data_IF_004659590809
#
_entry.id   IF_004659590809
#
_cell.length_a   1.000
_cell.length_b   1.000
_cell.length_c   1.000
_cell.angle_alpha   90.00
_cell.angle_beta   90.00
_cell.angle_gamma   90.00
#
_symmetry.space_group_name_H-M   'P 1'
#
loop_
_entity.id
_entity.type
_entity.pdbx_description
1 polymer ?
#
# COMPACT_ATOMS: atom_id res chain seq x y z
N UNK A 1 3.48 -17.81 9.13
CA UNK A 1 3.32 -17.09 8.15
C UNK A 1 3.52 -17.50 6.74
N UNK A 2 2.78 -16.61 6.13
CA UNK A 2 2.49 -16.82 4.46
C UNK A 2 3.09 -15.76 3.59
N UNK A 3 4.30 -16.13 2.92
CA UNK A 3 4.70 -15.26 1.48
C UNK A 3 3.99 -15.26 0.35
N UNK A 4 3.28 -13.72 0.18
CA UNK A 4 2.56 -13.52 -1.02
C UNK A 4 3.13 -12.95 -2.21
N UNK A 5 3.35 -13.89 -3.44
CA UNK A 5 3.98 -12.98 -4.52
C UNK A 5 2.78 -12.19 -5.43
N UNK A 6 3.05 -10.66 -5.41
CA UNK A 6 2.09 -9.85 -6.75
C UNK A 6 2.16 -10.83 -7.98
N UNK A 7 3.32 -11.19 -8.51
CA UNK A 7 3.10 -11.98 -9.83
C UNK A 7 1.47 -13.05 -10.11
N UNK A 8 1.47 -13.74 -9.00
CA UNK A 8 0.20 -14.43 -9.01
C UNK A 8 -1.42 -13.52 -9.00
N UNK A 9 -1.24 -12.20 -8.74
CA UNK A 9 -2.73 -11.50 -8.60
C UNK A 9 -2.98 -11.22 -10.29
N UNK A 10 -1.72 -11.36 -10.87
CA UNK A 10 -2.12 -11.06 -12.71
C UNK A 10 -1.88 -12.64 -13.00
N UNK A 11 -1.26 -13.44 -13.12
CA UNK A 11 -1.68 -14.80 -13.31
C UNK A 11 -2.94 -15.48 -12.97
N UNK A 12 -3.37 -15.44 -11.97
CA UNK A 12 -4.52 -16.07 -11.51
C UNK A 12 -5.99 -14.99 -11.78
N UNK A 13 -6.19 -13.50 -12.64
CA UNK A 13 -6.40 -13.06 -13.24
C UNK A 13 -7.79 -12.10 -12.27
N UNK A 14 -6.81 -12.30 -11.29
CA UNK A 14 -7.22 -11.61 -9.65
C UNK A 14 -7.38 -9.92 -9.71
N UNK A 15 -6.90 -9.32 -11.24
CA UNK A 15 -6.92 -7.97 -11.32
C UNK A 15 -7.92 -7.59 -11.91
N UNK A 16 -8.12 -8.79 -12.73
CA UNK A 16 -9.71 -8.54 -13.78
C UNK A 16 -10.89 -8.92 -13.03
N UNK A 17 -10.54 -9.93 -12.24
CA UNK A 17 -11.60 -10.00 -11.08
C UNK A 17 -11.99 -8.35 -10.32
N UNK A 18 -11.79 -7.79 -10.13
CA UNK A 18 -11.84 -6.68 -9.17
C UNK A 18 -11.87 -5.41 -10.14
N UNK A 19 -11.36 -5.44 -11.57
CA UNK A 19 -11.95 -3.95 -12.67
C UNK A 19 -13.45 -4.99 -12.79
N UNK A 20 -13.86 -5.83 -13.11
CA UNK A 20 -15.24 -6.53 -13.24
C UNK A 20 -16.11 -6.08 -12.44
N UNK A 21 -15.62 -6.76 -11.06
CA UNK A 21 -16.39 -5.96 -9.99
C UNK A 21 -16.94 -3.92 -10.09
N UNK A 22 -16.04 -4.17 -10.21
CA UNK A 22 -15.89 -2.45 -10.10
C UNK A 22 -17.06 -1.86 -11.35
N UNK A 23 -16.81 -2.11 -12.54
CA UNK A 23 -17.37 -1.86 -13.67
C UNK A 23 -18.76 -2.48 -13.68
N UNK A 24 -19.11 -3.58 -12.80
CA UNK A 24 -20.75 -4.01 -12.56
C UNK A 24 -21.58 -2.92 -11.43
N UNK A 25 -20.60 -2.22 -11.10
CA UNK A 25 -20.78 -1.81 -9.64
C UNK A 25 -20.66 0.11 -10.81
N UNK A 26 -20.47 0.37 -11.98
CA UNK A 26 -20.43 1.37 -12.85
C UNK A 26 -19.52 2.31 -12.17
N UNK A 27 -18.35 1.61 -11.28
CA UNK A 27 -17.64 2.73 -10.74
C UNK A 27 -16.38 2.99 -11.67
N UNK A 28 -16.13 2.45 -12.48
CA UNK A 28 -15.26 2.50 -13.71
C UNK A 28 -16.14 2.97 -14.82
N UNK A 29 -14.79 3.43 -15.35
CA UNK A 29 -14.88 3.94 -17.13
C UNK A 29 -13.53 4.44 -18.28
N UNK A 30 -13.98 4.62 -19.34
CA UNK A 30 -12.29 4.62 -19.68
C UNK A 30 -12.48 6.51 -20.01
N UNK A 31 -11.08 6.68 -19.66
CA UNK A 31 -11.14 8.35 -20.22
C UNK A 31 -9.66 8.56 -20.58
N UNK A 32 -9.48 9.60 -21.47
CA UNK A 32 -7.71 9.94 -21.94
C UNK A 32 -7.07 8.69 -22.27
N UNK A 33 -7.82 7.42 -23.08
CA UNK A 33 -7.01 6.34 -22.93
C UNK A 33 -6.77 5.04 -21.58
N UNK A 34 -7.47 5.74 -20.20
CA UNK A 34 -7.15 5.16 -19.27
C UNK A 34 -8.39 5.06 -18.48
N UNK A 35 -7.93 3.75 -18.13
CA UNK A 35 -9.41 3.11 -16.36
C UNK A 35 -8.95 4.09 -15.77
N UNK A 36 -10.05 4.35 -15.06
CA UNK A 36 -10.25 5.48 -13.96
C UNK A 36 -11.75 4.83 -12.96
N UNK A 37 -11.61 4.80 -11.93
CA UNK A 37 -12.56 4.51 -10.52
C UNK A 37 -13.04 5.87 -10.32
N UNK A 38 -14.25 6.11 -10.03
CA UNK A 38 -14.79 6.98 -9.97
C UNK A 38 -15.16 7.12 -8.65
N UNK A 39 -13.82 7.63 -8.24
CA UNK A 39 -14.07 7.75 -6.30
C UNK A 39 -14.58 9.32 -5.67
N UNK A 40 -14.38 10.20 -7.12
CA UNK A 40 -15.30 11.24 -6.81
C UNK A 40 -17.26 10.93 -6.31
N UNK A 41 -17.35 9.97 -6.95
CA UNK A 41 -19.05 9.55 -6.65
C UNK A 41 -19.26 8.66 -5.03
N UNK A 42 -18.07 8.62 -4.27
CA UNK A 42 -17.70 7.73 -2.99
C UNK A 42 -17.18 9.28 -1.98
N UNK A 43 -17.11 10.51 -2.57
CA UNK A 43 -16.79 11.37 -1.70
C UNK A 43 -15.32 12.06 -1.81
N UNK A 44 -14.82 11.48 -2.70
CA UNK A 44 -12.93 11.97 -3.03
C UNK A 44 -12.79 13.48 -3.81
N UNK A 45 -12.06 14.03 -3.44
CA UNK A 45 -11.98 14.98 -4.08
C UNK A 45 -11.44 14.75 -5.83
N UNK A 46 -10.75 13.87 -6.03
CA UNK A 46 -10.75 13.32 -7.45
C UNK A 46 -10.92 11.67 -7.80
N UNK A 47 -11.34 11.21 -8.93
CA UNK A 47 -11.26 10.06 -10.06
C UNK A 47 -10.00 9.39 -9.77
N UNK A 48 -9.64 8.04 -9.47
CA UNK A 48 -8.46 7.88 -9.53
C UNK A 48 -8.13 6.46 -10.87
N UNK A 49 -6.59 6.75 -11.27
CA UNK A 49 -6.36 5.93 -12.24
C UNK A 49 -5.62 4.47 -11.89
N UNK A 50 -6.67 3.60 -12.69
CA UNK A 50 -6.11 2.03 -12.06
C UNK A 50 -5.71 0.99 -12.93
N UNK A 51 -5.82 1.69 -14.54
CA UNK A 51 -5.09 1.41 -15.63
C UNK A 51 -5.02 2.72 -16.59
N UNK A 52 -3.04 2.79 -16.63
CA UNK A 52 -2.73 3.87 -17.59
C UNK A 52 -3.04 3.96 -18.72
N UNK A 53 -2.77 4.67 -19.19
CA UNK A 53 -2.66 5.12 -20.98
C UNK A 53 -1.84 3.83 -21.86
N UNK A 54 -0.73 3.34 -20.70
CA UNK A 54 0.12 2.15 -21.61
C UNK A 54 -0.72 1.01 -21.38
N UNK A 55 -1.41 0.70 -20.49
CA UNK A 55 -2.33 -0.46 -20.11
C UNK A 55 -1.39 -0.94 -19.21
N UNK A 56 -0.87 -0.25 -18.57
CA UNK A 56 -0.04 -1.03 -17.18
C UNK A 56 -0.95 -0.95 -15.95
N UNK A 57 -1.49 -1.40 -15.38
CA UNK A 57 -2.17 -0.96 -14.03
C UNK A 57 -1.20 -0.15 -13.12
N UNK A 58 -1.97 0.96 -12.12
CA UNK A 58 -1.45 1.18 -11.27
C UNK A 58 -0.97 0.57 -9.94
N UNK A 59 -0.28 0.88 -8.89
CA UNK A 59 -0.18 0.00 -7.64
C UNK A 59 -1.35 -0.12 -7.34
N UNK A 60 -2.47 0.65 -7.41
CA UNK A 60 -4.07 0.36 -6.39
C UNK A 60 -4.63 -0.25 -6.59
N UNK A 61 -4.46 -1.48 -8.27
CA UNK A 61 -5.56 -2.24 -8.58
C UNK A 61 -5.00 -3.53 -7.61
N UNK A 62 -3.39 -4.20 -8.21
CA UNK A 62 -3.30 -5.11 -7.17
C UNK A 62 -3.08 -4.73 -5.64
N UNK A 63 -2.96 -3.85 -4.77
CA UNK A 63 -3.56 -3.30 -3.68
C UNK A 63 -5.02 -4.03 -3.81
N UNK A 64 -5.97 -3.45 -4.20
CA UNK A 64 -7.24 -3.68 -4.20
C UNK A 64 -7.16 -5.60 -4.21
N UNK A 65 -6.71 -5.89 -5.30
CA UNK A 65 -6.74 -7.90 -5.56
C UNK A 65 -6.29 -7.91 -4.48
N UNK A 66 -4.86 -7.63 -3.86
CA UNK A 66 -4.04 -8.68 -2.48
C UNK A 66 -5.35 -7.94 -1.17
N UNK A 67 -5.95 -7.19 -0.85
CA UNK A 67 -6.51 -6.92 0.56
C UNK A 67 -7.94 -7.46 -0.21
N UNK A 68 -8.42 -7.66 -1.20
CA UNK A 68 -9.69 -8.56 -1.29
C UNK A 68 -9.17 -10.03 -1.02
N UNK A 69 -8.11 -10.92 -1.22
CA UNK A 69 -8.14 -11.91 -1.30
C UNK A 69 -7.41 -12.42 0.56
N UNK A 70 -7.51 -10.65 0.89
CA UNK A 70 -6.83 -11.05 2.53
C UNK A 70 -8.00 -11.13 3.01
N UNK A 71 -9.51 -10.58 2.64
CA UNK A 71 -10.36 -10.44 3.31
C UNK A 71 -11.27 -12.26 2.84
N UNK A 72 -11.15 -12.12 1.73
CA UNK A 72 -11.74 -13.91 1.49
C UNK A 72 -11.06 -14.84 2.16
N UNK A 73 -9.97 -14.91 2.67
CA UNK A 73 -9.21 -15.94 3.54
C UNK A 73 -9.84 -15.84 5.20
N UNK A 74 -11.05 -14.64 5.10
CA UNK A 74 -11.90 -15.03 6.82
C UNK A 74 -11.07 -14.59 7.81
N UNK A 75 -10.19 -13.59 7.99
CA UNK A 75 -9.75 -12.67 9.06
C UNK A 75 -10.29 -11.90 9.53
N UNK A 76 -10.51 -12.16 10.56
CA UNK A 76 -11.27 -11.04 11.90
C UNK A 76 -10.94 -9.48 11.37
N UNK A 77 -9.56 -9.52 11.85
CA UNK A 77 -8.66 -8.00 11.68
C UNK A 77 -7.60 -8.76 10.76
N UNK A 78 -7.22 -6.90 9.79
CA UNK A 78 -6.08 -6.72 9.06
C UNK A 78 -5.49 -5.91 9.65
N UNK A 79 -4.34 -6.06 9.89
CA UNK A 79 -3.42 -4.75 10.18
C UNK A 79 -2.35 -4.68 9.36
N UNK A 80 -2.34 -3.42 8.36
CA UNK A 80 -1.82 -2.86 7.86
C UNK A 80 -0.56 -2.22 8.19
N UNK A 81 0.81 -2.22 7.85
CA UNK A 81 1.89 -1.48 8.43
C UNK A 81 2.39 -1.03 7.27
N UNK A 82 2.23 0.98 7.12
CA UNK A 82 3.02 1.57 6.39
C UNK A 82 4.24 2.34 6.61
N UNK A 83 4.68 3.12 5.07
CA UNK A 83 5.51 4.16 5.96
C UNK A 83 4.15 5.51 5.30
N UNK A 84 4.78 6.63 5.89
CA UNK A 84 4.37 8.15 5.92
C UNK A 84 3.80 8.20 4.35
N UNK A 85 4.36 7.52 3.55
CA UNK A 85 4.07 7.73 1.61
C UNK A 85 2.80 7.26 1.17
N UNK A 86 2.32 6.32 2.00
CA UNK A 86 1.12 5.45 1.39
C UNK A 86 -0.57 5.95 2.40
N UNK A 87 -0.07 7.38 3.20
CA UNK A 87 -1.07 8.11 3.71
C UNK A 87 -2.40 8.26 3.00
N UNK A 88 -2.21 8.70 1.69
CA UNK A 88 -3.10 9.10 0.57
C UNK A 88 -3.80 8.21 -0.05
N UNK A 89 -3.01 7.27 -0.36
CA UNK A 89 -3.15 5.49 -1.26
C UNK A 89 -4.17 4.71 -0.92
N UNK A 90 -3.43 4.21 0.35
CA UNK A 90 -4.65 3.11 1.08
C UNK A 90 -6.26 3.80 1.17
N UNK A 91 -6.87 4.66 1.59
CA UNK A 91 -8.19 4.98 1.51
C UNK A 91 -8.75 4.87 -0.04
N UNK A 92 -8.28 5.28 -1.07
CA UNK A 92 -8.58 4.54 -2.36
C UNK A 92 -8.99 3.02 -2.51
N UNK A 93 -7.87 2.26 -1.78
CA UNK A 93 -8.50 0.57 -1.67
C UNK A 93 -9.03 0.24 -1.01
N UNK A 94 -9.02 0.90 0.09
CA UNK A 94 -10.37 0.98 1.13
C UNK A 94 -11.84 1.23 0.83
N UNK A 95 -11.66 2.27 -0.54
CA UNK A 95 -13.27 2.18 -0.85
C UNK A 95 -13.49 1.55 -2.13
N UNK A 96 -12.74 0.73 -2.09
CA UNK A 96 -12.97 -0.56 -3.70
C UNK A 96 -13.50 -1.51 -2.75
N UNK A 97 -12.55 -2.02 -1.85
CA UNK A 97 -12.75 -2.81 -0.86
C UNK A 97 -14.87 -2.62 -0.04
N UNK A 98 -14.84 -1.60 0.55
CA UNK A 98 -16.16 -1.17 0.78
C UNK A 98 -17.78 -1.60 -0.31
N UNK A 99 -17.10 -0.60 -1.33
CA UNK A 99 -18.19 -0.61 -2.60
C UNK A 99 -18.20 -2.48 -2.90
N UNK A 100 -17.07 -3.33 -3.21
CA UNK A 100 -17.06 -4.60 -3.24
C UNK A 100 -17.50 -5.63 -2.25
N UNK A 101 -18.12 -4.77 -1.22
CA UNK A 101 -19.27 -5.43 0.06
C UNK A 101 -18.46 -5.75 1.14
N UNK A 102 -17.39 -5.40 1.41
CA UNK A 102 -16.21 -5.94 2.37
C UNK A 102 -16.14 -5.02 3.73
N UNK A 103 -16.29 -5.36 5.03
CA UNK A 103 -16.22 -5.13 5.93
C UNK A 103 -15.15 -4.32 6.35
N UNK A 104 -14.59 -2.87 5.78
CA UNK A 104 -13.64 -2.34 5.80
C UNK A 104 -12.42 -1.61 7.35
N UNK A 105 -14.04 -2.10 8.61
CA UNK A 105 -13.51 -1.64 9.32
C UNK A 105 -12.58 -2.72 10.35
N UNK A 106 -12.50 -4.11 9.53
CA UNK A 106 -11.60 -4.66 9.99
C UNK A 106 -10.04 -4.58 9.73
N UNK A 107 -9.97 -3.73 9.01
CA UNK A 107 -8.52 -3.08 8.20
C UNK A 107 -8.42 -1.79 9.24
N UNK A 108 -6.94 -2.33 9.77
CA UNK A 108 -6.21 -1.32 10.93
C UNK A 108 -5.10 -0.90 9.98
N UNK A 109 -4.70 0.29 9.81
CA UNK A 109 -3.58 0.85 9.20
C UNK A 109 -2.93 1.76 10.51
N UNK A 110 -1.60 0.97 10.64
CA UNK A 110 -0.60 1.63 11.41
C UNK A 110 0.38 2.17 10.21
N UNK A 111 0.41 3.82 10.36
CA UNK A 111 1.52 4.88 9.20
C UNK A 111 2.82 4.98 10.13
N UNK A 112 3.89 4.30 10.35
CA UNK A 112 5.33 4.78 10.56
C UNK A 112 5.98 6.05 9.83
N UNK A 113 6.20 7.02 10.53
CA UNK A 113 6.80 8.03 9.77
C UNK A 113 8.22 7.82 9.14
N UNK A 114 8.82 8.59 8.38
CA UNK A 114 10.37 8.41 8.70
C UNK A 114 11.34 8.78 9.47
N UNK A 115 12.47 8.03 9.48
CA UNK A 115 13.46 7.75 10.68
C UNK A 115 14.60 8.81 10.24
N UNK A 116 15.02 9.76 11.34
CA UNK A 116 16.05 10.23 10.33
C UNK A 116 17.65 9.70 11.27
N UNK A 117 18.66 9.22 11.00
CA UNK A 117 19.52 8.57 11.03
C UNK A 117 20.91 9.95 11.41
N UNK A 118 21.54 9.81 12.77
CA UNK A 118 22.36 11.00 13.23
C UNK A 118 23.74 9.82 14.07
N UNK A 119 24.76 11.08 13.63
CA UNK A 119 26.03 10.35 13.96
C UNK A 119 26.71 11.49 15.00
N UNK A 120 26.55 11.44 16.07
CA UNK A 120 26.49 12.84 16.77
C UNK A 120 25.91 13.95 17.31
N UNK A 121 26.04 15.53 16.38
CA UNK A 121 25.19 15.97 15.89
C UNK A 121 24.99 16.35 14.57
N UNK A 122 25.25 15.44 13.88
CA UNK A 122 25.40 15.65 12.26
C UNK A 122 23.93 14.06 11.36
N UNK A 123 23.62 14.96 10.72
CA UNK A 123 22.30 13.81 10.12
C UNK A 123 22.97 13.09 9.00
N UNK A 124 22.99 11.91 9.03
CA UNK A 124 23.74 10.98 7.91
C UNK A 124 23.45 11.08 6.77
N UNK A 125 23.51 11.53 5.50
CA UNK A 125 22.68 12.12 4.29
C UNK A 125 22.89 11.06 3.60
N UNK A 126 21.42 10.08 3.22
CA UNK A 126 21.24 9.21 2.25
C UNK A 126 21.03 9.50 1.14
N UNK A 127 22.42 9.12 0.02
CA UNK A 127 21.49 9.36 -1.44
C UNK A 127 21.34 8.33 -2.28
N UNK A 128 20.10 7.67 -3.21
CA UNK A 128 19.48 6.91 -3.77
C UNK A 128 20.48 6.98 -4.87
N UNK A 129 20.29 8.03 -5.57
CA UNK A 129 21.25 7.91 -6.55
C UNK A 129 23.08 8.25 -6.57
N UNK A 130 23.23 8.01 -5.52
CA UNK A 130 25.24 7.57 -5.74
C UNK A 130 25.16 6.41 -5.06
N UNK A 131 24.07 5.55 -4.71
CA UNK A 131 23.52 4.23 -3.79
C UNK A 131 24.29 4.60 -2.15
N UNK A 132 24.18 5.70 -1.89
CA UNK A 132 24.51 6.08 -0.37
C UNK A 132 23.58 5.48 0.62
N UNK A 133 23.19 4.52 0.95
CA UNK A 133 22.63 4.16 2.19
C UNK A 133 22.79 3.36 3.06
N UNK A 134 22.37 3.49 4.05
CA UNK A 134 22.73 2.60 5.77
C UNK A 134 21.29 1.36 5.52
N UNK A 135 21.58 0.16 5.42
CA UNK A 135 21.62 -0.77 5.62
C UNK A 135 21.30 -1.17 6.35
N UNK A 136 19.87 -2.29 7.21
CA UNK A 136 19.44 -2.70 8.54
C UNK A 136 20.63 -3.51 9.00
N UNK A 137 21.62 -4.38 8.07
CA UNK A 137 22.27 -4.92 8.81
C UNK A 137 23.92 -4.22 9.21
N UNK A 138 23.78 -3.10 8.41
CA UNK A 138 25.23 -2.39 9.07
C UNK A 138 24.73 -1.55 10.19
N UNK A 139 23.48 -0.83 9.89
CA UNK A 139 23.06 -0.38 11.49
C UNK A 139 23.17 -1.61 12.94
N UNK A 140 22.49 -2.98 12.47
CA UNK A 140 22.53 -3.80 13.70
C UNK A 140 23.90 -3.92 13.95
N UNK A 141 24.84 -4.18 13.05
CA UNK A 141 26.26 -4.08 13.18
C UNK A 141 26.47 -2.74 14.14
N UNK A 142 26.74 -1.91 14.05
CA UNK A 142 26.94 -0.91 14.47
C UNK A 142 26.95 -0.45 15.87
N UNK A 143 24.90 -0.68 15.99
CA UNK A 143 24.45 -0.67 17.77
C UNK A 143 23.56 -1.60 18.09
N UNK A 144 23.58 -2.74 17.55
CA UNK A 144 22.98 -3.88 18.32
C UNK A 144 21.02 -3.94 18.30
N UNK A 145 20.91 -5.49 17.96
CA UNK A 145 19.31 -5.82 17.48
C UNK A 145 18.67 -5.01 18.67
N UNK A 146 18.75 -5.08 19.85
CA UNK A 146 18.23 -4.62 20.94
C UNK A 146 17.55 -2.98 21.04
N UNK A 147 19.06 -2.16 20.86
CA UNK A 147 19.18 -1.42 20.48
C UNK A 147 17.94 -0.27 19.42
N UNK A 148 18.47 -1.21 17.77
CA UNK A 148 17.28 -0.90 16.78
C UNK A 148 16.22 -1.19 17.35
N UNK A 149 16.03 -2.16 17.60
CA UNK A 149 14.37 -2.82 18.11
C UNK A 149 13.80 -1.58 18.95
N UNK A 150 14.49 -1.35 20.50
CA UNK A 150 14.24 -0.37 21.28
C UNK A 150 13.81 1.21 20.42
N UNK A 151 14.54 1.52 19.80
CA UNK A 151 14.73 2.91 19.29
C UNK A 151 13.19 2.58 18.09
N UNK A 152 13.22 1.84 17.71
CA UNK A 152 12.01 1.82 16.58
C UNK A 152 10.22 1.89 17.32
N UNK A 153 10.49 1.12 18.56
CA UNK A 153 9.52 0.50 19.21
C UNK A 153 8.46 2.01 19.96
N UNK A 154 10.07 2.47 20.72
CA UNK A 154 9.76 2.84 21.72
C UNK A 154 8.63 4.56 21.58
N UNK A 155 8.63 5.01 20.30
CA UNK A 155 7.69 6.05 19.66
C UNK A 155 6.53 5.58 18.94
N UNK A 156 5.34 6.07 19.31
CA UNK A 156 4.12 5.43 18.34
C UNK A 156 4.47 6.13 17.91
N UNK A 157 3.52 4.74 17.08
CA UNK A 157 3.19 5.42 15.19
C UNK A 157 2.06 6.69 15.38
#
# INVERSE_FOLDING_TARGET
DVFYNENSLYDDGKIEEVLSLLRQKNLVYEGDGATWFKTTGLGFDQDRVLVKSTGEPTYRLPDMAYHREKFKRGFDLIVDVFGADHQDTYPDVLAALNVMGFDTEKVKVVIHQFVTLMRGDEVVKMSTRKAEFVTLDELLDEVGVDVVRYFYIMRSA
#
